data_IF_357274824255
#
_entry.id   IF_357274824255
#
_cell.length_a   1.000
_cell.length_b   1.000
_cell.length_c   1.000
_cell.angle_alpha   90.00
_cell.angle_beta   90.00
_cell.angle_gamma   90.00
#
_symmetry.space_group_name_H-M   'P 1'
#
loop_
_entity.id
_entity.type
_entity.pdbx_description
1 polymer ?
#
# COMPACT_ATOMS: atom_id res chain seq x y z
N UNK A 1 -26.36 28.29 11.87
CA UNK A 1 -25.54 27.93 10.49
C UNK A 1 -24.97 26.82 10.22
N UNK A 2 -25.09 25.47 9.85
CA UNK A 2 -24.82 24.11 10.25
C UNK A 2 -24.30 24.10 9.16
N UNK A 3 -22.71 23.96 8.90
CA UNK A 3 -22.38 23.55 7.63
C UNK A 3 -21.44 22.43 7.50
N UNK A 4 -22.13 21.68 6.44
CA UNK A 4 -22.09 20.45 6.20
C UNK A 4 -20.80 20.57 5.29
N UNK A 5 -20.06 19.50 6.39
CA UNK A 5 -18.48 19.32 5.30
C UNK A 5 -19.12 18.43 4.04
N UNK A 6 -18.47 17.77 3.09
CA UNK A 6 -18.77 17.17 2.17
C UNK A 6 -18.54 16.15 2.25
N UNK A 7 -19.46 15.24 2.46
CA UNK A 7 -19.01 13.52 2.30
C UNK A 7 -18.72 13.15 0.87
N UNK A 8 -17.16 12.80 1.12
CA UNK A 8 -16.05 12.18 -0.18
C UNK A 8 -17.40 11.38 -0.61
N UNK A 9 -17.35 11.33 -1.98
CA UNK A 9 -18.36 10.31 -2.70
C UNK A 9 -17.21 8.81 -2.98
N UNK A 10 -18.16 7.92 -2.14
CA UNK A 10 -17.16 6.87 -2.61
C UNK A 10 -17.30 6.55 -3.65
N UNK A 11 -15.57 5.75 -4.83
CA UNK A 11 -15.02 5.19 -5.62
C UNK A 11 -15.80 4.01 -6.07
N UNK A 12 -16.97 3.67 -7.03
CA UNK A 12 -17.22 3.16 -7.71
C UNK A 12 -16.55 2.10 -8.15
N UNK A 13 -16.31 1.41 -7.44
CA UNK A 13 -15.11 -0.11 -8.12
C UNK A 13 -16.10 -0.22 -9.15
N UNK A 14 -15.80 -0.04 -10.63
CA UNK A 14 -15.98 -0.54 -11.83
C UNK A 14 -15.86 -2.23 -11.36
N UNK A 15 -16.87 -2.92 -11.91
CA UNK A 15 -17.11 -4.42 -11.82
C UNK A 15 -16.40 -5.08 -13.50
N UNK A 16 -15.36 -5.41 -12.95
CA UNK A 16 -14.23 -6.18 -13.62
C UNK A 16 -13.16 -6.53 -13.32
N UNK A 17 -12.47 -5.61 -12.67
CA UNK A 17 -10.92 -5.66 -12.44
C UNK A 17 -10.76 -7.08 -11.57
N UNK A 18 -10.56 -7.98 -11.72
CA UNK A 18 -9.78 -8.85 -11.35
C UNK A 18 -8.98 -8.57 -10.09
N UNK A 19 -9.37 -8.64 -8.85
CA UNK A 19 -8.66 -8.57 -7.70
C UNK A 19 -6.97 -8.91 -7.92
N UNK A 20 -6.51 -8.21 -8.16
CA UNK A 20 -4.83 -8.42 -8.16
C UNK A 20 -3.64 -8.38 -7.04
N UNK A 21 -3.33 -9.24 -6.58
CA UNK A 21 -1.75 -9.09 -5.95
C UNK A 21 -0.78 -9.19 -6.55
N UNK A 22 -0.69 -9.26 -8.42
CA UNK A 22 0.06 -9.25 -9.01
C UNK A 22 -0.81 -8.62 -9.76
N UNK A 23 0.36 -7.26 -11.02
CA UNK A 23 -0.12 -6.11 -12.10
C UNK A 23 1.43 -6.15 -12.95
N UNK A 24 1.06 -6.35 -14.23
CA UNK A 24 2.01 -6.31 -14.98
C UNK A 24 1.14 -4.75 -15.96
N UNK A 25 2.35 -4.48 -16.63
CA UNK A 25 1.89 -3.23 -17.03
C UNK A 25 2.34 -3.10 -18.66
N UNK A 26 1.50 -2.83 -19.58
CA UNK A 26 2.09 -2.34 -20.79
C UNK A 26 2.52 -1.72 -21.11
N UNK A 27 4.16 -1.74 -22.12
CA UNK A 27 4.78 -0.21 -22.14
C UNK A 27 4.12 0.86 -23.00
N UNK A 28 3.24 0.41 -23.31
CA UNK A 28 1.96 1.70 -24.12
C UNK A 28 0.86 1.83 -23.41
N UNK A 29 0.86 1.33 -22.03
CA UNK A 29 -0.46 1.82 -20.94
C UNK A 29 -0.19 3.40 -20.02
N UNK A 30 -0.69 4.05 -20.73
CA UNK A 30 -0.68 5.27 -20.45
C UNK A 30 -0.86 5.85 -18.86
N UNK A 31 -2.38 5.17 -18.32
CA UNK A 31 -2.18 4.69 -16.89
C UNK A 31 -1.20 4.65 -16.02
N UNK A 32 -0.16 3.49 -16.22
CA UNK A 32 1.08 3.23 -15.78
C UNK A 32 2.05 4.52 -15.82
N UNK A 33 2.07 5.56 -16.71
CA UNK A 33 3.11 6.52 -16.16
C UNK A 33 3.02 7.35 -17.22
N UNK A 34 3.93 8.83 -17.26
CA UNK A 34 3.88 9.65 -18.18
C UNK A 34 5.36 9.68 -19.03
N UNK A 35 5.93 11.05 -19.64
CA UNK A 35 7.32 10.70 -20.35
C UNK A 35 8.23 11.08 -19.28
N UNK A 36 7.96 10.86 -17.78
CA UNK A 36 9.57 11.25 -16.85
C UNK A 36 9.81 9.74 -16.26
N UNK A 37 8.08 9.10 -15.67
CA UNK A 37 8.43 7.73 -15.30
C UNK A 37 7.34 6.80 -15.63
N UNK A 38 7.82 5.87 -15.65
CA UNK A 38 6.53 4.75 -16.30
C UNK A 38 6.87 3.15 -15.34
N UNK A 39 5.48 2.74 -14.82
CA UNK A 39 5.40 1.14 -13.80
C UNK A 39 5.38 0.55 -14.73
N UNK A 40 6.21 -0.88 -14.40
CA UNK A 40 6.09 -2.14 -15.13
C UNK A 40 5.63 -2.96 -14.46
N UNK A 41 5.59 -3.11 -12.92
CA UNK A 41 5.10 -4.09 -12.47
C UNK A 41 4.98 -3.68 -10.93
N UNK A 42 3.83 -4.50 -10.83
CA UNK A 42 3.81 -4.38 -9.01
C UNK A 42 3.18 -5.18 -8.51
N UNK A 43 3.74 -5.91 -7.40
CA UNK A 43 3.28 -7.55 -6.44
C UNK A 43 3.67 -7.19 -5.09
N UNK A 44 2.48 -7.97 -4.31
CA UNK A 44 2.29 -8.13 -2.80
C UNK A 44 2.88 -9.59 -2.68
N UNK A 45 4.30 -9.42 -2.24
CA UNK A 45 5.10 -10.96 -1.14
C UNK A 45 4.29 -11.06 -0.22
N UNK A 46 4.24 -12.43 -0.12
CA UNK A 46 4.01 -13.23 1.46
C UNK A 46 5.60 -13.28 2.17
N UNK A 47 5.61 -14.31 3.57
CA UNK A 47 6.39 -14.61 3.58
C UNK A 47 7.34 -15.33 2.96
N UNK A 48 7.36 -16.38 2.50
CA UNK A 48 7.78 -17.11 1.45
C UNK A 48 8.78 -16.15 0.31
N UNK A 49 8.37 -14.79 0.21
CA UNK A 49 9.10 -14.17 -0.77
C UNK A 49 8.46 -14.72 -2.26
N UNK A 50 7.25 -15.08 -2.28
CA UNK A 50 6.52 -15.53 -3.71
C UNK A 50 5.60 -14.47 -3.66
N UNK A 51 4.91 -14.36 -4.83
CA UNK A 51 3.37 -13.51 -5.07
C UNK A 51 2.41 -14.10 -4.35
N UNK A 52 1.68 -13.74 -3.24
CA UNK A 52 0.37 -14.00 -2.80
C UNK A 52 -0.80 -12.81 -2.48
N UNK A 53 -2.18 -12.90 -2.65
CA UNK A 53 -2.91 -12.07 -2.21
C UNK A 53 -3.04 -12.54 -0.85
N UNK A 54 -3.11 -13.05 0.12
CA UNK A 54 -3.27 -13.12 1.28
C UNK A 54 -2.19 -13.73 2.58
N UNK A 55 -2.53 -12.93 3.62
CA UNK A 55 -1.75 -13.35 4.64
C UNK A 55 -2.13 -13.31 5.87
N UNK A 56 -1.67 -14.05 6.89
CA UNK A 56 -2.18 -13.96 8.28
C UNK A 56 -1.50 -12.25 9.17
N UNK A 57 -2.20 -12.31 10.01
CA UNK A 57 -1.91 -11.13 11.35
C UNK A 57 -0.77 -11.26 11.34
N UNK A 58 -0.26 -12.19 11.93
CA UNK A 58 1.12 -12.30 12.71
C UNK A 58 2.37 -12.75 11.25
N UNK A 59 2.04 -12.87 10.18
CA UNK A 59 2.95 -12.86 8.95
C UNK A 59 3.46 -11.29 8.42
N UNK A 60 4.78 -11.44 8.11
CA UNK A 60 5.14 -9.99 7.33
C UNK A 60 5.01 -10.65 5.76
N UNK A 61 5.01 -9.06 5.21
CA UNK A 61 4.69 -9.03 3.89
C UNK A 61 5.59 -8.12 2.73
N UNK A 62 5.54 -7.86 1.86
CA UNK A 62 6.03 -6.67 1.21
C UNK A 62 4.80 -6.44 0.27
N UNK A 63 5.66 -5.51 -0.17
CA UNK A 63 4.99 -4.34 -1.65
C UNK A 63 5.73 -4.24 -2.32
N UNK A 64 6.04 -4.88 -3.79
CA UNK A 64 7.55 -4.23 -4.55
C UNK A 64 6.47 -3.37 -5.97
N UNK A 65 7.42 -2.89 -6.43
CA UNK A 65 7.26 -1.72 -7.65
C UNK A 65 8.23 -1.51 -8.36
N UNK A 66 8.13 -2.07 -9.57
CA UNK A 66 9.57 -1.89 -10.57
C UNK A 66 9.05 -0.71 -11.43
N UNK A 67 9.28 0.27 -11.60
CA UNK A 67 9.70 1.12 -13.03
C UNK A 67 10.64 1.85 -13.77
N UNK A 68 10.72 2.63 -14.61
CA UNK A 68 11.44 3.14 -15.46
C UNK A 68 11.17 4.63 -14.83
N UNK A 69 12.41 5.36 -14.82
CA UNK A 69 12.87 6.88 -15.17
C UNK A 69 13.23 7.16 -16.85
N UNK A 70 12.21 7.88 -17.57
CA UNK A 70 12.73 7.96 -18.94
C UNK A 70 13.09 9.13 -19.00
N UNK A 71 12.88 10.52 -18.32
CA UNK A 71 13.59 11.78 -18.19
C UNK A 71 14.43 12.28 -16.89
N UNK A 72 15.46 12.92 -17.32
CA UNK A 72 16.12 13.04 -16.47
C UNK A 72 15.81 14.15 -15.60
N UNK A 73 16.39 15.27 -14.40
CA UNK A 73 16.12 16.28 -13.46
C UNK A 73 14.80 15.85 -12.65
N UNK A 74 14.06 14.63 -12.83
CA UNK A 74 13.40 14.27 -11.81
C UNK A 74 13.62 13.53 -10.70
N UNK A 75 13.17 13.87 -9.50
CA UNK A 75 13.79 12.59 -8.45
C UNK A 75 12.11 11.67 -8.31
N UNK A 76 11.37 11.44 -9.07
CA UNK A 76 10.09 10.23 -8.60
C UNK A 76 10.12 9.36 -7.70
N UNK A 77 9.44 9.53 -6.01
CA UNK A 77 9.17 8.57 -5.37
C UNK A 77 8.07 8.17 -5.43
N UNK A 78 7.80 6.47 -4.57
CA UNK A 78 7.18 6.02 -4.21
C UNK A 78 6.54 6.23 -3.27
N UNK A 79 5.41 6.09 -3.18
CA UNK A 79 4.15 6.61 -2.07
C UNK A 79 3.43 5.21 -2.62
N UNK A 80 2.69 4.42 -1.15
CA UNK A 80 1.60 3.16 -1.01
C UNK A 80 0.51 3.88 -0.27
N UNK A 81 -0.25 3.80 -1.11
CA UNK A 81 -2.01 4.25 0.24
C UNK A 81 -2.42 2.91 0.20
N UNK A 82 -2.63 2.74 1.83
CA UNK A 82 -3.62 1.41 2.07
C UNK A 82 -5.29 1.67 2.20
N UNK A 83 -5.89 1.74 1.86
CA UNK A 83 -7.63 1.60 2.32
C UNK A 83 -8.06 0.52 2.60
N UNK A 84 -8.35 0.34 3.63
CA UNK A 84 -9.57 -0.56 3.96
C UNK A 84 -10.53 -0.49 3.63
N UNK A 85 -11.25 -1.89 3.64
CA UNK A 85 -12.47 -2.22 2.92
C UNK A 85 -13.59 -1.31 3.28
N UNK A 86 -13.78 -0.74 4.42
CA UNK A 86 -14.93 -0.05 4.82
C UNK A 86 -14.63 1.95 4.30
N UNK A 87 -13.71 2.14 3.59
CA UNK A 87 -13.65 3.09 2.87
C UNK A 87 -12.50 4.04 3.17
N UNK A 88 -11.97 3.61 4.65
CA UNK A 88 -11.00 4.03 5.59
C UNK A 88 -9.75 4.58 4.90
N UNK A 89 -8.84 5.76 5.01
CA UNK A 89 -6.85 4.96 4.95
C UNK A 89 -6.79 4.45 5.80
N UNK A 90 -6.12 3.39 6.17
CA UNK A 90 -5.16 2.66 6.80
C UNK A 90 -3.94 3.58 7.32
N UNK A 91 -3.70 3.41 6.33
CA UNK A 91 -1.82 4.70 6.15
C UNK A 91 -1.53 5.19 4.87
N UNK A 92 -0.63 5.94 4.55
CA UNK A 92 0.24 6.08 3.64
C UNK A 92 1.51 5.88 3.84
N UNK A 93 2.25 5.34 3.04
CA UNK A 93 4.05 4.95 3.25
C UNK A 93 4.39 5.60 1.82
N UNK A 94 5.57 6.73 2.59
CA UNK A 94 6.27 7.26 1.38
C UNK A 94 8.08 6.82 1.55
N UNK A 95 8.48 6.82 -0.02
CA UNK A 95 9.58 6.29 0.22
C UNK A 95 10.94 6.96 0.74
N UNK A 96 11.35 6.54 1.52
CA UNK A 96 12.11 7.54 2.87
C UNK A 96 13.72 7.84 1.98
N UNK A 97 14.20 7.61 0.90
CA UNK A 97 15.53 7.78 0.11
C UNK A 97 15.33 9.15 -0.55
N UNK A 98 16.18 9.81 -0.15
CA UNK A 98 16.69 11.06 -0.82
C UNK A 98 17.64 11.14 -2.16
N UNK A 99 17.56 10.02 -2.64
CA UNK A 99 18.67 9.67 -4.00
C UNK A 99 17.97 10.49 -5.02
N UNK A 100 19.03 11.16 -5.19
CA UNK A 100 18.39 11.68 -7.03
C UNK A 100 18.62 10.57 -8.11
N UNK A 101 17.34 10.02 -8.54
CA UNK A 101 16.84 9.36 -9.68
C UNK A 101 17.75 9.58 -11.11
N UNK A 102 18.87 8.77 -11.34
CA UNK A 102 18.96 9.30 -13.20
C UNK A 102 18.02 8.04 -14.24
N UNK A 103 18.19 8.28 -15.43
CA UNK A 103 18.05 7.27 -16.29
C UNK A 103 17.88 5.77 -16.27
N UNK A 104 17.10 4.95 -16.12
CA UNK A 104 17.05 3.66 -16.03
C UNK A 104 16.12 2.83 -15.12
N UNK A 105 15.82 1.66 -15.14
CA UNK A 105 14.76 0.86 -14.22
C UNK A 105 14.97 0.76 -12.75
N UNK A 106 14.28 0.88 -12.04
CA UNK A 106 14.18 1.26 -10.68
C UNK A 106 13.29 -0.02 -9.96
N UNK A 107 13.77 -0.78 -9.02
CA UNK A 107 13.20 -1.73 -8.25
C UNK A 107 12.99 -1.21 -6.56
N UNK A 108 11.71 -0.94 -5.81
CA UNK A 108 11.17 -0.64 -4.81
C UNK A 108 10.67 -1.47 -4.04
N UNK A 109 11.15 -2.03 -2.54
CA UNK A 109 10.09 -2.71 -1.97
C UNK A 109 10.07 -2.03 -0.64
N UNK A 110 8.67 -1.76 0.27
CA UNK A 110 8.52 -1.79 1.47
C UNK A 110 7.74 -3.21 2.02
N UNK A 111 8.73 -2.94 3.32
CA UNK A 111 8.17 -4.39 4.28
C UNK A 111 6.71 -3.76 5.35
N UNK A 112 6.49 -4.85 5.04
CA UNK A 112 4.90 -4.91 6.56
C UNK A 112 5.30 -5.74 7.40
N UNK A 113 5.44 -5.09 8.26
CA UNK A 113 6.16 -5.91 9.50
C UNK A 113 4.79 -7.17 9.99
N UNK A 114 5.05 -8.14 10.69
CA UNK A 114 4.24 -8.90 11.46
C UNK A 114 3.40 -8.11 12.16
N UNK A 115 1.92 -8.86 12.59
CA UNK A 115 1.56 -8.13 13.69
C UNK A 115 1.21 -6.07 13.47
N UNK A 116 1.04 -5.84 12.32
CA UNK A 116 0.70 -4.32 12.03
C UNK A 116 -0.56 -4.35 11.54
N UNK A 117 -1.31 -4.92 10.37
CA UNK A 117 -2.35 -5.18 10.02
C UNK A 117 -3.59 -5.60 10.73
N UNK A 118 -4.72 -5.02 10.66
CA UNK A 118 -5.47 -5.88 11.36
C UNK A 118 -6.14 -6.73 10.33
N UNK A 119 -7.11 -7.52 10.48
CA UNK A 119 -7.71 -8.38 9.72
C UNK A 119 -8.79 -7.95 8.77
N UNK A 120 -8.58 -8.17 7.66
CA UNK A 120 -9.27 -7.18 6.69
C UNK A 120 -8.98 -6.76 5.40
N UNK A 121 -9.66 -6.53 4.49
CA UNK A 121 -9.13 -6.35 2.86
C UNK A 121 -8.56 -5.11 2.93
N UNK A 122 -7.47 -4.66 2.15
CA UNK A 122 -6.68 -3.86 1.61
C UNK A 122 -6.62 -3.38 0.73
N UNK A 123 -7.14 -2.15 -0.14
CA UNK A 123 -6.45 -1.86 -1.34
C UNK A 123 -5.67 -1.09 -1.30
N UNK A 124 -4.89 -1.32 -2.52
CA UNK A 124 -3.23 -0.62 -2.67
C UNK A 124 -3.10 0.06 -3.60
N UNK A 125 -2.65 1.49 -3.30
CA UNK A 125 -3.10 2.79 -4.66
C UNK A 125 -1.50 3.09 -4.49
N UNK A 126 -0.95 3.07 -6.05
CA UNK A 126 0.04 3.56 -6.34
C UNK A 126 0.35 4.89 -6.94
N UNK A 127 1.39 5.54 -6.29
CA UNK A 127 1.80 7.07 -6.47
C UNK A 127 2.91 7.10 -6.90
N UNK A 128 3.81 7.89 -7.96
CA UNK A 128 5.17 8.12 -8.43
C UNK A 128 4.94 9.57 -8.28
N UNK A 129 5.61 10.36 -7.55
CA UNK A 129 5.59 11.67 -7.03
C UNK A 129 7.09 12.26 -7.20
N UNK A 130 7.51 13.48 -8.17
CA UNK A 130 8.34 14.70 -7.65
C UNK A 130 8.22 15.63 -6.72
N UNK A 131 8.44 15.33 -5.92
CA UNK A 131 7.71 16.65 -4.50
C UNK A 131 8.55 17.91 -4.61
N UNK A 132 9.92 18.10 -5.31
CA UNK A 132 10.47 19.15 -5.92
C UNK A 132 10.06 19.90 -6.73
N UNK A 133 9.27 19.47 -7.39
CA UNK A 133 8.13 19.93 -8.50
C UNK A 133 6.83 20.04 -8.11
N UNK A 134 6.29 19.37 -7.64
CA UNK A 134 4.81 19.55 -6.97
C UNK A 134 4.19 18.49 -7.82
N UNK A 135 5.01 17.40 -8.77
CA UNK A 135 4.11 16.65 -9.53
C UNK A 135 3.78 15.56 -9.07
N UNK A 136 2.68 14.95 -9.37
CA UNK A 136 2.21 13.61 -9.88
C UNK A 136 2.27 13.21 -11.25
N UNK A 137 3.26 11.96 -11.02
CA UNK A 137 2.95 11.22 -12.35
C UNK A 137 2.77 10.06 -12.86
N UNK A 138 2.50 9.14 -11.74
CA UNK A 138 1.75 8.16 -11.72
C UNK A 138 0.13 8.21 -10.49
N UNK A 139 -0.60 7.59 -10.64
CA UNK A 139 -1.86 7.28 -10.29
C UNK A 139 -2.63 6.15 -10.55
N UNK A 140 -2.17 5.17 -9.94
CA UNK A 140 -3.26 3.94 -9.73
C UNK A 140 -3.40 3.63 -8.57
N UNK A 141 -4.86 3.88 -8.92
CA UNK A 141 -6.10 3.46 -7.54
C UNK A 141 -6.15 1.87 -7.60
N UNK A 142 -6.30 1.57 -6.09
CA UNK A 142 -6.72 -0.03 -5.62
C UNK A 142 -5.98 -0.59 -6.66
N UNK A 143 -5.09 -0.93 -7.41
CA UNK A 143 -4.22 -1.69 -7.91
C UNK A 143 -3.79 -3.22 -7.54
N UNK A 144 -3.71 -2.93 -6.31
CA UNK A 144 -3.36 -4.53 -5.35
C UNK A 144 -4.15 -4.49 -4.14
N UNK A 145 -4.79 -5.97 -4.19
CA UNK A 145 -5.37 -6.28 -3.19
C UNK A 145 -4.63 -7.27 -1.88
N UNK A 146 -4.64 -6.82 -0.80
CA UNK A 146 -4.40 -7.88 0.20
C UNK A 146 -5.10 -7.60 1.48
N UNK A 147 -5.32 -9.76 1.74
CA UNK A 147 -6.32 -10.04 2.27
C UNK A 147 -5.47 -10.45 3.55
N UNK A 148 -5.47 -9.71 4.72
CA UNK A 148 -5.50 -10.21 5.82
C UNK A 148 -6.05 -10.79 6.94
N UNK A 149 -6.36 -12.43 7.08
CA UNK A 149 -6.73 -13.23 7.86
C UNK A 149 -6.47 -13.06 8.66
N UNK A 150 -7.66 -13.14 9.88
CA UNK A 150 -7.20 -13.47 11.54
C UNK A 150 -6.24 -14.70 11.86
N UNK A 151 -5.64 -14.76 13.12
CA UNK A 151 -5.45 -15.77 13.29
C UNK A 151 -5.80 -16.33 15.17
N UNK A 152 -6.93 -17.25 15.49
CA UNK A 152 -6.94 -17.43 16.78
C UNK A 152 -6.06 -17.25 17.51
N UNK A 153 -5.30 -17.74 17.65
CA UNK A 153 -4.04 -18.22 18.16
C UNK A 153 -2.88 -16.97 17.97
N UNK A 154 -2.93 -15.70 17.42
CA UNK A 154 -1.92 -14.64 17.16
C UNK A 154 -1.62 -14.27 18.62
N UNK A 155 -0.41 -13.53 18.72
CA UNK A 155 0.02 -13.25 19.75
C UNK A 155 -0.56 -11.75 20.33
N UNK A 156 -1.17 -11.49 19.05
CA UNK A 156 -1.44 -9.65 19.56
C UNK A 156 -3.41 -9.63 19.78
N UNK A 157 -3.67 -10.99 19.93
CA UNK A 157 -4.64 -11.17 20.52
C UNK A 157 -5.30 -11.64 22.19
N UNK A 158 -3.82 -12.19 22.74
CA UNK A 158 -3.91 -12.20 24.34
C UNK A 158 -5.16 -12.57 24.96
N UNK A 159 -5.68 -13.36 24.45
CA UNK A 159 -6.65 -14.49 24.76
C UNK A 159 -8.10 -13.16 24.67
N UNK A 160 -8.11 -12.26 24.01
CA UNK A 160 -9.33 -11.92 23.48
C UNK A 160 -9.89 -12.07 22.55
N UNK A 161 -10.92 -12.89 22.49
CA UNK A 161 -11.84 -13.43 21.46
C UNK A 161 -12.65 -12.59 20.32
N UNK A 162 -12.68 -10.98 21.16
CA UNK A 162 -13.92 -10.06 19.92
C UNK A 162 -13.15 -10.22 19.29
N UNK A 163 -13.92 -8.59 18.02
CA UNK A 163 -13.35 -8.19 16.87
C UNK A 163 -12.56 -7.21 17.24
N UNK A 164 -11.47 -7.58 16.98
CA UNK A 164 -10.70 -5.34 17.03
C UNK A 164 -11.39 -4.13 15.95
N UNK A 165 -11.32 -3.41 16.30
CA UNK A 165 -11.41 -2.33 15.99
C UNK A 165 -10.56 -1.21 14.90
N UNK A 166 -11.04 -0.52 14.22
CA UNK A 166 -9.62 -0.22 13.20
C UNK A 166 -8.63 -0.66 12.19
N UNK A 167 -8.33 -0.03 11.33
CA UNK A 167 -7.27 -0.81 10.28
C UNK A 167 -6.07 -1.16 10.28
N UNK A 168 -5.25 -0.58 11.95
CA UNK A 168 -4.54 -1.20 12.46
C UNK A 168 -4.18 -1.86 13.65
N UNK A 169 -3.35 -2.82 13.99
CA UNK A 169 -2.96 -3.63 14.84
C UNK A 169 -1.46 -3.81 16.04
N UNK A 170 -1.17 -2.41 15.62
CA UNK A 170 0.30 -2.46 16.39
C UNK A 170 0.31 -3.28 17.70
N UNK A 171 1.49 -4.25 17.68
CA UNK A 171 1.91 -4.78 19.20
C UNK A 171 2.72 -3.22 20.19
N UNK A 172 2.47 -2.64 20.83
CA UNK A 172 2.91 -1.61 21.58
C UNK A 172 3.50 -1.97 22.78
N UNK A 173 4.39 -1.57 23.53
CA UNK A 173 5.33 -1.54 24.36
C UNK A 173 4.16 -1.02 26.01
N UNK A 174 4.01 -2.05 27.03
CA UNK A 174 3.03 -1.10 28.08
C UNK A 174 3.96 -1.40 29.14
N UNK A 175 3.58 -0.66 30.11
CA UNK A 175 4.32 -0.28 31.40
C UNK A 175 3.47 -0.23 32.54
N UNK A 176 3.42 -1.44 33.23
CA UNK A 176 2.16 -1.51 34.21
C UNK A 176 2.95 -1.55 35.93
N UNK A 177 2.65 -0.40 36.74
CA UNK A 177 3.03 -0.60 37.83
C UNK A 177 1.67 -0.54 38.87
N UNK A 178 1.98 -0.83 39.60
CA UNK A 178 1.09 -0.79 41.06
C UNK A 178 1.38 0.09 41.88
N UNK A 179 0.49 0.79 42.32
CA UNK A 179 0.74 2.07 43.04
C UNK A 179 0.13 2.02 44.66
#
# INVERSE_FOLDING_TARGET
MHSSVPQAERPIVAPGVEQSFHVRFDANDRAAGDEVVRVREARILGPSGTPQGAIRVGEEASVEVEYDVLLAGFSPRLNLHFCAEDGGYAFASIENTQSKRTLGSYHCRMHLPANFLNAKNYMISIYLSSFERNCVHVELKDVLVLNVVDDANSITRQSYSGPFPGALRPMLQWEVKNL
#
